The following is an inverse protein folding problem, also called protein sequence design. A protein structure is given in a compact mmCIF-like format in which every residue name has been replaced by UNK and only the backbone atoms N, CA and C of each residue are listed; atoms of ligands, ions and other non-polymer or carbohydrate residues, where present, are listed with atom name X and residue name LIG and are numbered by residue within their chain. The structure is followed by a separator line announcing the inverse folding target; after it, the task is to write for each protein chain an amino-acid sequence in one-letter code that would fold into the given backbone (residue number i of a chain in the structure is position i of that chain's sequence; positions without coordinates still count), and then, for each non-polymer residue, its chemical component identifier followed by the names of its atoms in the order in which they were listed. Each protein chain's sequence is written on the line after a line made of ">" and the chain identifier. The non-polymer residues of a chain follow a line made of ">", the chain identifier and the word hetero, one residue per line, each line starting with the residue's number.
data_IF_956592705634
#
_entry.id   IF_956592705634
#
_cell.length_a   1.000
_cell.length_b   1.000
_cell.length_c   1.000
_cell.angle_alpha   90.00
_cell.angle_beta   90.00
_cell.angle_gamma   90.00
#
_symmetry.space_group_name_H-M   'P 1'
#
loop_
_entity.id
_entity.type
_entity.pdbx_description
1 polymer ?
#
# COMPACT_ATOMS: atom_id res chain seq x y z
N UNK A 1 1.82 -19.29 9.23
CA UNK A 1 1.09 -19.69 8.01
C UNK A 1 1.26 -18.78 7.15
N UNK A 2 2.37 -19.05 5.67
CA UNK A 2 2.11 -17.80 5.03
C UNK A 2 0.79 -17.69 4.03
N UNK A 3 0.47 -16.16 4.11
CA UNK A 3 -1.09 -16.06 3.46
C UNK A 3 -0.99 -16.41 1.84
N UNK A 4 -1.98 -17.32 1.30
CA UNK A 4 -2.07 -18.03 0.30
C UNK A 4 -1.58 -17.24 -1.01
N UNK A 5 -1.94 -15.55 -1.02
CA UNK A 5 -1.40 -14.95 -1.71
C UNK A 5 0.54 -14.69 -1.77
N UNK A 6 1.02 -14.79 -0.61
CA UNK A 6 2.37 -15.07 -1.04
C UNK A 6 2.85 -16.07 -1.97
N UNK A 7 2.39 -17.38 -2.05
CA UNK A 7 2.70 -18.43 -2.64
C UNK A 7 2.50 -18.03 -3.31
N UNK A 8 1.26 -17.82 -4.14
CA UNK A 8 0.90 -17.35 -5.60
C UNK A 8 2.27 -16.33 -5.95
N UNK A 9 2.04 -15.50 -5.64
CA UNK A 9 3.24 -14.32 -5.60
C UNK A 9 4.78 -15.15 -6.09
N UNK A 10 5.24 -16.03 -5.10
CA UNK A 10 6.34 -16.47 -5.10
C UNK A 10 6.23 -17.35 -6.13
N UNK A 11 5.29 -18.06 -6.40
CA UNK A 11 5.13 -19.06 -7.61
C UNK A 11 5.26 -18.69 -8.94
N UNK A 12 4.86 -17.67 -8.93
CA UNK A 12 4.84 -16.78 -10.13
C UNK A 12 6.39 -16.01 -10.36
N UNK A 13 6.90 -15.78 -9.10
CA UNK A 13 7.74 -14.59 -9.74
C UNK A 13 9.25 -15.09 -9.44
N UNK A 14 8.89 -16.71 -9.12
CA UNK A 14 10.61 -17.80 -9.33
C UNK A 14 10.48 -18.95 -10.25
N UNK A 15 8.68 -19.11 -11.12
CA UNK A 15 8.82 -20.21 -11.63
C UNK A 15 8.64 -21.53 -11.03
N UNK A 16 7.81 -21.61 -10.00
CA UNK A 16 7.59 -22.44 -9.00
C UNK A 16 6.68 -23.40 -9.67
N UNK A 17 6.56 -24.64 -9.40
CA UNK A 17 5.52 -26.11 -9.44
C UNK A 17 4.83 -25.77 -8.03
N UNK A 18 4.07 -26.26 -7.80
CA UNK A 18 3.19 -26.56 -6.36
C UNK A 18 3.81 -27.50 -5.29
N UNK A 19 4.50 -28.13 -5.99
CA UNK A 19 5.67 -28.72 -5.18
C UNK A 19 6.94 -28.29 -4.76
N UNK A 20 7.42 -26.65 -5.24
CA UNK A 20 8.02 -26.27 -5.11
C UNK A 20 9.53 -26.25 -6.40
N UNK A 21 9.46 -27.06 -7.01
CA UNK A 21 10.57 -27.40 -7.71
C UNK A 21 10.45 -26.08 -8.74
N UNK A 22 11.37 -26.19 -9.46
CA UNK A 22 11.21 -25.00 -10.66
C UNK A 22 11.02 -25.67 -11.88
N UNK A 23 10.23 -25.57 -13.30
CA UNK A 23 9.99 -25.66 -14.27
C UNK A 23 11.24 -25.24 -14.87
N UNK A 24 12.18 -26.16 -15.60
CA UNK A 24 13.32 -25.45 -16.63
C UNK A 24 12.40 -24.93 -18.01
N UNK A 25 11.22 -25.02 -18.89
CA UNK A 25 10.48 -24.69 -19.42
C UNK A 25 9.88 -23.21 -19.08
N UNK A 26 9.46 -22.79 -17.38
CA UNK A 26 8.89 -21.83 -17.31
C UNK A 26 9.71 -20.39 -16.92
N UNK A 27 9.29 -19.39 -17.65
CA UNK A 27 10.20 -18.45 -17.42
C UNK A 27 9.41 -17.82 -16.35
N UNK A 28 10.40 -17.11 -15.34
CA UNK A 28 10.45 -16.95 -14.04
C UNK A 28 9.55 -15.86 -14.40
N UNK A 29 8.12 -15.22 -13.84
CA UNK A 29 7.58 -13.72 -14.02
C UNK A 29 8.01 -12.49 -13.09
N UNK A 30 8.84 -11.26 -13.75
CA UNK A 30 9.12 -10.22 -13.06
C UNK A 30 7.97 -9.55 -11.61
N UNK A 31 8.65 -9.36 -10.80
CA UNK A 31 7.87 -9.28 -9.49
C UNK A 31 6.96 -7.78 -9.87
N UNK A 32 7.41 -7.13 -10.79
CA UNK A 32 6.83 -6.04 -10.69
C UNK A 32 5.21 -6.37 -11.57
N UNK A 33 5.36 -7.34 -12.64
CA UNK A 33 4.19 -8.54 -12.96
C UNK A 33 3.15 -8.51 -12.15
N UNK A 34 3.83 -9.16 -10.77
CA UNK A 34 2.79 -10.13 -9.85
C UNK A 34 2.47 -9.42 -8.96
N UNK A 35 2.47 -8.55 -8.99
CA UNK A 35 2.12 -7.08 -7.84
C UNK A 35 1.10 -6.04 -8.57
N UNK A 36 -0.15 -6.02 -7.62
CA UNK A 36 -1.12 -4.90 -7.87
C UNK A 36 -1.65 -4.41 -6.94
N UNK A 37 -1.77 -2.82 -7.09
CA UNK A 37 -1.93 -1.97 -5.88
C UNK A 37 -3.37 -1.42 -6.20
N UNK A 38 -3.69 -1.43 -4.65
CA UNK A 38 -4.97 -1.09 -4.80
C UNK A 38 -4.62 0.89 -4.56
N UNK A 39 -6.10 1.73 -6.10
CA UNK A 39 -5.40 2.61 -6.40
C UNK A 39 -7.06 3.29 -6.72
N UNK A 40 -6.99 4.61 -5.92
CA UNK A 40 -7.99 5.64 -6.72
C UNK A 40 -8.00 6.04 -8.11
N UNK A 41 -9.04 6.41 -8.21
CA UNK A 41 -9.39 6.74 -10.08
C UNK A 41 -10.15 8.37 -10.37
N UNK A 42 -9.11 9.00 -11.06
CA UNK A 42 -9.83 10.22 -11.09
C UNK A 42 -10.18 10.86 -12.26
N UNK A 43 -11.24 11.24 -13.04
CA UNK A 43 -11.37 11.76 -13.89
C UNK A 43 -10.80 10.48 -15.25
N UNK A 44 -10.40 10.58 -16.65
CA UNK A 44 -9.72 9.70 -17.53
C UNK A 44 -8.85 9.02 -17.41
N UNK A 45 -8.64 8.30 -16.14
CA UNK A 45 -7.65 7.00 -15.80
C UNK A 45 -6.03 7.75 -14.86
N UNK A 46 -6.30 8.78 -14.50
CA UNK A 46 -5.58 9.53 -13.69
C UNK A 46 -5.70 8.34 -12.11
N UNK A 47 -4.48 7.59 -11.86
CA UNK A 47 -4.20 7.11 -10.52
C UNK A 47 -4.01 8.09 -9.79
N UNK A 48 -4.50 7.76 -8.40
CA UNK A 48 -3.98 8.78 -7.12
C UNK A 48 -3.97 6.94 -6.28
N UNK A 49 -3.36 7.48 -4.90
CA UNK A 49 -3.01 7.10 -3.58
C UNK A 49 -4.40 7.56 -3.07
N UNK A 50 -4.56 6.44 -2.57
CA UNK A 50 -5.57 6.18 -1.40
C UNK A 50 -5.18 6.92 0.01
N UNK A 51 -6.25 7.63 0.99
CA UNK A 51 -5.61 8.89 1.63
C UNK A 51 -7.29 9.68 1.90
N UNK A 52 -6.82 10.09 3.12
CA UNK A 52 -7.79 11.30 3.35
C UNK A 52 -7.38 12.40 3.88
N UNK A 53 -8.04 12.81 5.28
CA UNK A 53 -6.95 13.61 6.08
C UNK A 53 -6.62 13.41 7.31
N UNK A 54 -6.20 13.93 7.82
CA UNK A 54 -5.48 13.60 9.50
C UNK A 54 -6.42 13.92 10.25
N UNK A 55 -6.88 13.23 11.10
CA UNK A 55 -8.02 14.15 12.56
C UNK A 55 -7.51 13.45 13.86
N UNK A 56 -7.24 14.50 14.53
CA UNK A 56 -6.79 15.16 15.66
C UNK A 56 -7.76 13.58 16.46
N UNK A 57 -8.67 13.76 16.64
CA UNK A 57 -10.18 13.22 17.65
C UNK A 57 -10.14 11.74 17.07
N UNK A 58 -9.95 11.67 15.98
CA UNK A 58 -10.15 10.13 15.02
C UNK A 58 -8.44 9.01 15.54
N UNK A 59 -7.33 10.05 15.17
CA UNK A 59 -6.58 9.00 14.75
C UNK A 59 -5.44 9.37 15.60
N UNK A 60 -4.97 9.84 16.60
CA UNK A 60 -4.65 10.48 17.42
C UNK A 60 -4.07 11.72 17.13
N UNK A 61 -3.54 12.24 18.18
CA UNK A 61 -2.81 13.81 18.27
C UNK A 61 -1.63 14.69 17.96
N UNK A 62 -0.52 13.59 17.53
CA UNK A 62 0.75 14.00 16.84
C UNK A 62 1.35 13.26 15.87
N UNK A 63 1.23 13.73 14.86
CA UNK A 63 1.83 12.35 13.40
C UNK A 63 3.57 12.62 13.61
N UNK A 64 3.98 13.75 13.64
CA UNK A 64 5.31 13.91 14.00
C UNK A 64 6.23 13.32 15.20
N UNK A 65 5.43 13.25 16.16
CA UNK A 65 5.78 12.40 17.44
C UNK A 65 5.78 11.09 17.53
N UNK A 66 4.20 10.70 16.86
CA UNK A 66 3.80 9.06 16.88
C UNK A 66 2.73 8.42 15.28
N UNK A 67 4.06 7.81 14.75
CA UNK A 67 3.71 7.70 13.43
C UNK A 67 2.62 6.33 13.20
N UNK A 68 2.40 6.00 14.24
CA UNK A 68 1.03 5.58 14.27
C UNK A 68 -0.32 6.16 14.03
N UNK A 69 -0.23 7.17 14.08
CA UNK A 69 -1.24 8.10 13.84
C UNK A 69 -1.12 8.43 12.40
N UNK A 70 -0.48 8.08 11.62
CA UNK A 70 -0.31 8.14 10.22
C UNK A 70 -1.34 6.57 9.62
N UNK A 71 -1.11 5.60 10.16
CA UNK A 71 -1.08 4.47 10.28
C UNK A 71 -2.66 4.51 10.33
N UNK A 72 -3.22 4.60 11.60
CA UNK A 72 -4.51 4.77 11.87
C UNK A 72 -5.55 5.52 10.83
N UNK A 73 -5.29 6.93 10.33
CA UNK A 73 -5.31 7.56 9.37
C UNK A 73 -5.64 6.88 7.72
N UNK A 74 -4.52 6.31 7.38
CA UNK A 74 -4.54 5.24 6.42
C UNK A 74 -6.23 3.91 6.53
N UNK A 75 -5.86 3.84 8.21
CA UNK A 75 -6.94 2.15 8.11
C UNK A 75 -8.41 3.26 8.05
N UNK A 76 -8.64 4.08 8.81
CA UNK A 76 -9.56 4.96 8.74
C UNK A 76 -10.23 5.16 7.04
N UNK A 77 -9.37 6.17 6.13
CA UNK A 77 -9.34 6.71 5.26
C UNK A 77 -9.82 5.61 4.25
N UNK A 78 -8.93 4.53 4.14
CA UNK A 78 -9.14 3.69 3.11
C UNK A 78 -10.07 2.94 3.65
N UNK A 79 -10.30 2.33 4.86
CA UNK A 79 -11.87 1.64 4.55
C UNK A 79 -13.12 2.43 4.39
N UNK A 80 -12.96 3.85 4.63
CA UNK A 80 -14.36 4.74 4.04
C UNK A 80 -14.26 4.82 2.80
N UNK A 81 -13.16 5.03 1.96
CA UNK A 81 -13.19 4.89 0.42
C UNK A 81 -13.29 3.43 -0.28
N UNK A 82 -13.24 2.77 0.40
CA UNK A 82 -12.75 1.23 -0.39
C UNK A 82 -13.40 -0.13 0.13
N UNK A 83 -13.81 0.16 1.15
CA UNK A 83 -14.69 -1.03 2.70
C UNK A 83 -13.04 -1.94 2.70
N UNK A 84 -11.93 -1.64 2.38
CA UNK A 84 -11.34 -2.32 3.02
C UNK A 84 -10.26 -2.23 4.80
N UNK A 85 -10.70 -3.17 5.30
CA UNK A 85 -9.58 -2.68 6.59
C UNK A 85 -8.59 -3.02 6.67
N UNK A 86 -7.50 -2.67 7.22
CA UNK A 86 -5.89 -2.36 6.80
C UNK A 86 -5.75 -3.02 8.14
N UNK A 87 -6.49 -2.55 9.45
CA UNK A 87 -6.58 -3.20 10.98
C UNK A 87 -5.51 -4.06 10.79
N UNK A 88 -5.66 -5.34 10.05
CA UNK A 88 -4.70 -6.66 10.42
C UNK A 88 -3.41 -6.48 9.23
N UNK A 89 -2.64 -5.39 8.89
CA UNK A 89 -1.23 -5.50 8.27
C UNK A 89 -0.81 -5.26 9.36
N UNK A 90 0.19 -6.52 9.14
CA UNK A 90 1.22 -6.77 10.02
C UNK A 90 2.62 -5.85 9.93
N UNK A 91 2.49 -5.21 9.44
CA UNK A 91 3.68 -4.33 8.82
C UNK A 91 3.10 -3.48 7.94
N UNK A 92 4.26 -2.11 8.23
CA UNK A 92 3.89 -0.93 7.34
C UNK A 92 5.34 -0.25 7.08
N UNK A 93 5.09 0.36 5.91
CA UNK A 93 6.44 0.61 5.37
C UNK A 93 6.65 2.36 5.15
N UNK A 94 7.61 2.81 6.00
CA UNK A 94 7.75 4.40 5.71
C UNK A 94 8.33 4.40 4.29
N UNK A 95 8.31 5.14 3.47
CA UNK A 95 9.59 5.24 2.42
C UNK A 95 9.80 6.39 2.78
N UNK A 96 11.20 7.03 3.07
CA UNK A 96 11.78 7.97 3.75
C UNK A 96 12.23 8.83 2.71
N UNK A 97 11.90 8.14 1.41
CA UNK A 97 12.19 9.48 0.04
C UNK A 97 10.82 10.03 -0.30
N UNK A 98 9.78 9.51 0.17
CA UNK A 98 8.59 10.33 -0.13
C UNK A 98 8.58 11.41 0.94
N UNK A 99 9.56 11.96 1.68
CA UNK A 99 9.54 12.80 2.28
C UNK A 99 10.54 14.12 2.16
N UNK A 100 11.50 14.25 0.47
CA UNK A 100 12.39 14.56 -0.05
C UNK A 100 12.52 15.73 -1.21
N UNK A 101 10.94 15.50 -2.22
CA UNK A 101 11.08 16.09 -3.43
C UNK A 101 9.79 17.11 -3.33
N UNK A 102 9.85 17.92 -4.08
CA UNK A 102 8.85 19.02 -4.46
C UNK A 102 7.66 18.80 -4.61
N UNK A 103 7.28 17.43 -4.64
CA UNK A 103 5.84 16.53 -5.54
C UNK A 103 5.02 16.79 -3.82
N UNK A 104 5.63 16.83 -2.99
CA UNK A 104 4.78 17.07 -1.81
C UNK A 104 3.80 18.44 -1.66
N UNK A 105 4.19 19.29 -1.82
CA UNK A 105 3.40 20.59 -2.10
C UNK A 105 2.01 20.85 -2.22
N UNK A 106 2.21 20.05 -3.56
CA UNK A 106 0.67 19.89 -4.57
C UNK A 106 0.02 18.17 -3.79
N UNK A 107 0.33 17.59 -2.48
CA UNK A 107 -0.67 16.94 -1.97
C UNK A 107 -0.55 17.26 -0.49
N UNK A 108 0.13 17.93 -0.21
CA UNK A 108 0.18 18.64 1.35
C UNK A 108 -0.98 19.56 1.62
N UNK A 109 -1.58 20.72 0.46
CA UNK A 109 -2.29 21.57 0.32
C UNK A 109 -3.93 20.77 0.33
N UNK A 110 -3.65 19.35 0.19
CA UNK A 110 -4.88 18.75 -0.03
C UNK A 110 -5.28 18.49 1.70
N UNK A 111 -4.42 18.40 2.37
CA UNK A 111 -4.88 17.79 3.92
C UNK A 111 -4.62 18.46 5.02
N UNK A 112 -3.67 19.83 4.53
CA UNK A 112 -4.59 20.75 5.18
C UNK A 112 -5.63 21.38 4.81
N UNK A 113 -6.92 21.66 4.59
CA UNK A 113 -7.73 22.63 4.85
C UNK A 113 -9.33 21.95 5.16
#
# INVERSE_FOLDING_TARGET
>A
MCHGGLSAIQQKAYGLLADGSTDDNADPTPLSRCLSFLVGTRGKGELMALGGTWSRSLDGENPDRDPQVLVRTAIRTVRALTGVDLSKCARWYVSQRILEEELIWHFRVHWTA
#
